data_IF_408051372790
#
_entry.id   IF_408051372790
#
_cell.length_a   1.000
_cell.length_b   1.000
_cell.length_c   1.000
_cell.angle_alpha   90.00
_cell.angle_beta   90.00
_cell.angle_gamma   90.00
#
_symmetry.space_group_name_H-M   'P 1'
#
loop_
_entity.id
_entity.type
_entity.pdbx_description
1 polymer ?
#
# COMPACT_ATOMS: atom_id res chain seq x y z
N UNK A 1 -11.97 -28.24 21.76
CA UNK A 1 -11.17 -27.12 20.57
C UNK A 1 -12.43 -26.69 20.58
N UNK A 2 -12.53 -25.21 21.21
CA UNK A 2 -13.49 -24.24 20.95
C UNK A 2 -13.13 -23.54 19.71
N UNK A 3 -13.67 -23.72 18.62
CA UNK A 3 -13.23 -23.04 17.10
C UNK A 3 -13.89 -21.68 17.54
N UNK A 4 -12.73 -20.82 17.86
CA UNK A 4 -13.48 -19.16 17.56
C UNK A 4 -14.25 -18.83 16.41
N UNK A 5 -15.61 -18.80 16.87
CA UNK A 5 -16.54 -17.99 15.74
C UNK A 5 -15.90 -16.33 15.36
N UNK A 6 -15.03 -16.46 14.33
CA UNK A 6 -15.07 -15.16 13.82
C UNK A 6 -16.63 -14.42 13.61
N UNK A 7 -16.61 -13.25 14.54
CA UNK A 7 -18.32 -12.45 14.03
C UNK A 7 -17.61 -12.16 13.06
N UNK A 8 -18.42 -11.89 11.55
CA UNK A 8 -17.87 -11.29 10.20
C UNK A 8 -18.88 -10.04 10.80
N UNK A 9 -18.51 -8.72 11.16
CA UNK A 9 -19.48 -7.44 10.89
C UNK A 9 -19.58 -7.26 9.39
N UNK A 10 -20.99 -7.76 9.03
CA UNK A 10 -21.35 -7.06 7.34
C UNK A 10 -21.58 -5.30 7.82
N UNK A 11 -20.81 -4.66 7.65
CA UNK A 11 -21.00 -2.81 7.47
C UNK A 11 -21.63 -2.93 6.03
N UNK A 12 -23.14 -2.57 6.35
CA UNK A 12 -24.16 -2.31 5.15
C UNK A 12 -23.93 -0.78 5.02
N UNK A 13 -23.55 -0.17 3.93
CA UNK A 13 -23.27 0.88 3.96
C UNK A 13 -24.80 0.96 3.35
N UNK A 14 -25.43 1.99 3.94
CA UNK A 14 -26.73 2.46 3.31
C UNK A 14 -26.80 2.87 1.68
N UNK A 15 -26.10 3.26 1.39
CA UNK A 15 -25.96 3.66 -0.05
C UNK A 15 -25.07 3.52 -1.26
N UNK A 16 -25.77 1.95 -1.53
CA UNK A 16 -24.47 1.37 -2.84
C UNK A 16 -24.04 2.73 -3.78
N UNK A 17 -22.47 2.88 -3.32
CA UNK A 17 -21.98 3.77 -4.80
C UNK A 17 -22.09 3.23 -6.16
N UNK A 18 -23.49 2.90 -6.25
CA UNK A 18 -23.78 2.78 -7.73
C UNK A 18 -23.89 3.81 -8.55
N UNK A 19 -22.52 4.61 -8.58
CA UNK A 19 -22.67 5.30 -9.88
C UNK A 19 -22.62 4.54 -10.93
N UNK A 20 -23.76 4.34 -11.91
CA UNK A 20 -23.68 4.12 -13.33
C UNK A 20 -22.83 4.77 -14.19
N UNK A 21 -21.45 5.58 -13.99
CA UNK A 21 -20.94 5.34 -14.83
C UNK A 21 -19.20 5.46 -14.02
N UNK A 22 -18.46 3.97 -14.18
CA UNK A 22 -17.00 3.90 -14.77
C UNK A 22 -16.13 4.39 -13.29
N UNK A 23 -16.69 4.30 -11.68
CA UNK A 23 -16.31 4.37 -10.64
C UNK A 23 -15.39 3.20 -10.57
N UNK A 24 -13.93 2.86 -10.45
CA UNK A 24 -13.58 1.51 -9.98
C UNK A 24 -13.04 1.36 -9.09
N UNK A 25 -13.62 1.92 -7.63
CA UNK A 25 -13.82 2.06 -7.06
C UNK A 25 -14.51 1.00 -5.99
N UNK A 26 -14.38 -0.31 -5.92
CA UNK A 26 -15.73 -0.69 -5.57
C UNK A 26 -15.23 -1.66 -4.53
N UNK A 27 -16.08 -0.64 -3.22
CA UNK A 27 -16.34 -1.44 -1.72
C UNK A 27 -16.59 -2.66 -1.88
N UNK A 28 -16.99 -2.80 -2.35
CA UNK A 28 -18.05 -4.78 -2.47
C UNK A 28 -16.58 -5.38 -2.13
N UNK A 29 -16.02 -5.11 -2.03
CA UNK A 29 -14.34 -6.25 -1.35
C UNK A 29 -14.39 -5.59 -0.34
N UNK A 30 -14.08 -4.72 0.53
CA UNK A 30 -13.89 -4.31 1.72
C UNK A 30 -14.18 -4.73 3.22
N UNK A 31 -13.95 -6.01 3.14
CA UNK A 31 -14.40 -6.43 4.44
C UNK A 31 -13.65 -6.30 5.77
N UNK A 32 -14.26 -5.48 6.50
CA UNK A 32 -14.09 -5.29 7.79
C UNK A 32 -14.01 -6.86 8.71
N UNK A 33 -13.04 -7.65 8.67
CA UNK A 33 -12.65 -9.02 9.91
C UNK A 33 -12.44 -7.96 11.23
N UNK A 34 -13.39 -7.77 12.10
CA UNK A 34 -12.89 -7.21 13.18
C UNK A 34 -12.87 -8.61 14.04
N UNK A 35 -11.31 -8.84 14.46
CA UNK A 35 -11.53 -10.52 15.45
C UNK A 35 -11.74 -9.75 16.79
N UNK A 36 -12.12 -10.29 17.35
CA UNK A 36 -12.42 -10.56 19.24
C UNK A 36 -11.21 -10.08 19.42
N UNK A 37 -10.85 -8.98 20.43
CA UNK A 37 -9.36 -8.41 21.11
C UNK A 37 -9.18 -9.53 21.95
N UNK A 38 -8.08 -10.28 21.66
CA UNK A 38 -7.37 -11.06 22.85
C UNK A 38 -6.73 -10.21 24.23
N UNK A 39 -7.21 -11.23 25.51
CA UNK A 39 -7.16 -10.43 26.63
C UNK A 39 -5.07 -10.64 26.52
N UNK A 40 -5.01 -9.62 27.37
CA UNK A 40 -3.79 -9.38 27.98
C UNK A 40 -2.75 -10.73 27.84
N UNK A 41 -3.36 -11.67 28.72
CA UNK A 41 -2.58 -13.16 28.91
C UNK A 41 -2.42 -13.76 27.60
N UNK A 42 -4.09 -13.63 26.61
CA UNK A 42 -3.36 -14.61 25.62
C UNK A 42 -2.41 -13.91 24.35
N UNK A 43 -2.32 -12.05 24.44
CA UNK A 43 -1.73 -11.70 24.27
C UNK A 43 -0.23 -11.68 23.98
N UNK A 44 -0.16 -11.89 25.41
CA UNK A 44 1.21 -12.30 25.74
C UNK A 44 2.12 -14.11 25.67
N UNK A 45 0.90 -14.62 25.45
CA UNK A 45 1.17 -16.30 25.26
C UNK A 45 1.42 -16.07 23.89
N UNK A 46 0.61 -15.41 23.09
CA UNK A 46 0.46 -15.62 21.29
C UNK A 46 1.88 -14.66 21.23
N UNK A 47 2.16 -13.83 21.66
CA UNK A 47 3.85 -13.03 21.52
C UNK A 47 5.08 -13.77 21.76
N UNK A 48 4.85 -14.58 22.92
CA UNK A 48 5.95 -15.75 23.24
C UNK A 48 6.20 -16.84 22.07
N UNK A 49 4.76 -17.43 21.50
CA UNK A 49 4.75 -18.39 20.53
C UNK A 49 5.32 -18.10 19.43
N UNK A 50 4.84 -16.75 18.93
CA UNK A 50 5.10 -16.47 18.13
C UNK A 50 6.92 -16.09 17.81
N UNK A 51 7.48 -15.17 18.46
CA UNK A 51 9.08 -15.48 19.15
C UNK A 51 9.68 -16.54 18.75
N UNK A 52 9.19 -17.46 19.52
CA UNK A 52 9.86 -18.99 19.42
C UNK A 52 9.31 -19.72 17.82
N UNK A 53 8.64 -19.28 17.47
CA UNK A 53 8.32 -19.90 15.73
C UNK A 53 9.23 -19.22 14.56
N UNK A 54 9.53 -18.05 15.35
CA UNK A 54 10.55 -17.18 14.14
C UNK A 54 11.63 -18.13 13.93
N UNK A 55 11.90 -18.14 15.21
CA UNK A 55 13.31 -18.90 15.94
C UNK A 55 13.67 -19.90 15.25
N UNK A 56 12.61 -21.04 15.66
CA UNK A 56 12.43 -22.78 14.90
C UNK A 56 12.73 -22.48 13.61
N UNK A 57 12.20 -21.28 12.97
CA UNK A 57 11.74 -21.36 11.78
C UNK A 57 12.97 -20.68 10.66
N UNK A 58 13.82 -20.26 11.34
CA UNK A 58 14.82 -19.44 10.79
C UNK A 58 13.92 -17.91 9.64
N UNK A 59 13.35 -17.42 10.52
CA UNK A 59 12.21 -16.95 9.97
C UNK A 59 12.59 -15.65 10.66
N UNK A 60 12.38 -13.94 9.71
CA UNK A 60 12.28 -12.81 10.09
C UNK A 60 10.55 -12.10 10.09
N UNK A 61 10.17 -11.10 11.01
CA UNK A 61 9.16 -10.66 10.67
C UNK A 61 9.15 -9.16 10.45
N UNK A 62 9.01 -8.65 9.31
CA UNK A 62 8.85 -7.24 8.81
C UNK A 62 7.41 -6.69 9.10
N UNK A 63 7.03 -5.58 9.51
CA UNK A 63 5.92 -4.99 10.17
C UNK A 63 5.85 -3.46 9.03
N UNK A 64 4.65 -3.21 8.38
CA UNK A 64 4.28 -1.86 8.12
C UNK A 64 4.00 -1.21 8.84
N UNK A 65 4.16 0.55 9.60
CA UNK A 65 4.02 1.03 10.70
C UNK A 65 2.25 1.20 10.40
N UNK A 66 1.81 0.56 9.68
CA UNK A 66 0.08 1.06 9.55
C UNK A 66 -0.54 -0.23 10.79
N UNK A 67 0.61 -1.48 11.10
CA UNK A 67 -0.16 -2.83 11.58
C UNK A 67 -0.03 -2.02 13.11
N UNK A 68 -0.71 -3.10 13.90
CA UNK A 68 -1.09 -2.90 15.11
C UNK A 68 0.54 -3.09 15.81
N UNK A 69 -0.06 -2.11 17.14
CA UNK A 69 1.49 -1.91 17.66
C UNK A 69 2.04 -2.93 18.45
N UNK A 70 1.47 -4.26 18.31
CA UNK A 70 2.00 -5.11 19.22
C UNK A 70 2.85 -6.20 18.05
N UNK A 71 2.13 -6.02 16.49
CA UNK A 71 3.04 -6.45 15.61
C UNK A 71 4.07 -5.45 14.94
N UNK A 72 4.05 -4.87 14.99
CA UNK A 72 5.43 -3.37 15.21
C UNK A 72 6.55 -3.90 15.93
N UNK A 73 6.31 -3.86 17.66
CA UNK A 73 6.94 -4.52 18.80
C UNK A 73 7.27 -5.75 18.49
N UNK A 74 6.40 -7.02 18.44
CA UNK A 74 6.99 -8.06 17.81
C UNK A 74 8.30 -8.12 16.95
N UNK A 75 7.91 -7.93 15.72
CA UNK A 75 8.82 -7.73 14.65
C UNK A 75 10.49 -7.05 14.92
N UNK A 76 10.49 -5.55 16.18
CA UNK A 76 11.67 -5.24 16.31
C UNK A 76 12.50 -5.86 17.51
N UNK A 77 11.66 -6.05 18.71
CA UNK A 77 11.98 -7.23 19.60
C UNK A 77 12.23 -8.99 18.67
N UNK A 78 12.36 -8.96 17.91
CA UNK A 78 12.85 -10.42 17.43
C UNK A 78 13.92 -9.89 16.01
N UNK A 79 14.61 -8.94 15.98
CA UNK A 79 15.51 -8.91 15.05
C UNK A 79 15.02 -8.43 13.77
N UNK A 80 13.40 -8.13 13.29
CA UNK A 80 13.12 -7.67 12.32
C UNK A 80 12.99 -6.13 12.00
N UNK A 81 12.62 -5.50 11.40
CA UNK A 81 11.89 -3.83 10.51
C UNK A 81 10.49 -4.11 10.60
N UNK A 82 10.94 -2.34 11.33
CA UNK A 82 8.78 -1.48 10.69
C UNK A 82 9.86 -0.43 10.22
N UNK A 83 9.07 -0.83 8.88
CA UNK A 83 8.99 0.52 7.87
C UNK A 83 7.68 0.92 6.70
N UNK A 84 8.37 1.44 5.34
CA UNK A 84 7.42 1.36 4.33
C UNK A 84 7.61 -0.04 3.93
N UNK A 85 6.95 -0.30 2.70
CA UNK A 85 6.74 -1.06 1.90
C UNK A 85 8.34 -1.55 1.27
N UNK A 86 9.02 -0.55 0.81
CA UNK A 86 10.19 -1.10 -0.28
C UNK A 86 11.50 -1.22 1.05
N UNK A 87 11.72 -0.43 2.30
CA UNK A 87 12.22 -0.98 3.38
C UNK A 87 12.14 -2.23 3.74
N UNK A 88 11.36 -2.19 4.05
CA UNK A 88 10.61 -3.86 4.18
C UNK A 88 11.17 -4.96 3.76
N UNK A 89 11.04 -4.82 1.87
CA UNK A 89 11.17 -5.61 0.73
C UNK A 89 12.58 -5.92 0.68
N UNK A 90 13.29 -4.36 0.82
CA UNK A 90 14.62 -4.40 0.45
C UNK A 90 15.79 -4.81 2.27
N UNK A 91 15.07 -4.79 3.65
CA UNK A 91 15.50 -5.71 4.46
C UNK A 91 15.52 -7.18 4.34
N UNK A 92 14.40 -7.28 3.95
CA UNK A 92 14.00 -9.30 3.52
C UNK A 92 14.78 -9.69 2.67
N UNK A 93 15.06 -8.73 1.70
CA UNK A 93 16.19 -9.49 0.55
C UNK A 93 17.64 -9.32 1.33
N UNK A 94 17.80 -8.62 2.36
CA UNK A 94 19.46 -8.50 2.44
C UNK A 94 19.78 -9.44 4.08
N UNK A 95 18.71 -9.81 4.87
CA UNK A 95 18.71 -10.58 6.04
C UNK A 95 18.57 -11.72 5.39
N UNK A 96 19.67 -12.74 6.64
CA UNK A 96 20.18 -13.54 6.54
C UNK A 96 18.97 -15.05 7.14
N UNK A 97 17.90 -14.77 7.08
CA UNK A 97 17.07 -15.78 7.27
C UNK A 97 16.30 -15.90 5.74
N UNK A 98 15.56 -17.35 6.12
CA UNK A 98 14.95 -17.94 4.89
C UNK A 98 13.43 -17.94 4.30
N UNK A 99 13.18 -17.48 5.39
CA UNK A 99 11.32 -16.97 5.56
C UNK A 99 11.21 -15.77 6.05
N UNK A 100 10.39 -14.55 5.26
CA UNK A 100 10.38 -13.62 5.85
C UNK A 100 8.48 -13.86 5.80
N UNK A 101 7.94 -13.56 7.27
CA UNK A 101 6.76 -12.81 7.69
C UNK A 101 6.56 -11.50 7.42
N UNK A 102 5.67 -10.98 6.90
CA UNK A 102 5.63 -9.83 6.17
C UNK A 102 3.65 -9.01 7.01
N UNK A 103 3.73 -8.43 8.10
CA UNK A 103 2.79 -8.13 8.17
C UNK A 103 2.59 -6.25 7.56
N UNK A 104 1.44 -6.49 6.42
CA UNK A 104 0.67 -5.50 6.24
C UNK A 104 -0.44 -6.03 5.14
N UNK A 105 -0.67 -5.36 3.56
CA UNK A 105 -1.17 -5.74 2.84
C UNK A 105 -0.59 -6.42 1.46
N UNK A 106 -1.38 -7.26 0.79
CA UNK A 106 -0.70 -8.36 -0.04
C UNK A 106 0.26 -7.89 -0.84
N UNK A 107 0.12 -6.54 -1.77
CA UNK A 107 1.02 -6.41 -2.33
C UNK A 107 3.01 -6.00 -1.75
N UNK A 108 2.73 -5.88 -0.60
CA UNK A 108 3.58 -5.83 -0.07
C UNK A 108 4.71 -6.93 -0.04
N UNK A 109 4.08 -8.32 0.63
CA UNK A 109 4.46 -9.28 0.36
C UNK A 109 4.76 -10.02 -1.15
N UNK A 110 3.87 -9.38 -1.96
CA UNK A 110 4.19 -9.42 -3.22
C UNK A 110 5.78 -8.73 -3.63
N UNK A 111 5.75 -7.78 -3.20
CA UNK A 111 7.36 -7.05 -3.68
C UNK A 111 8.08 -7.37 -2.65
N UNK A 112 8.18 -7.96 -1.27
CA UNK A 112 9.08 -8.89 -0.98
C UNK A 112 9.57 -10.01 -1.73
N UNK A 113 8.69 -10.81 -2.26
CA UNK A 113 8.93 -11.87 -3.11
C UNK A 113 9.50 -11.53 -4.10
N UNK A 114 9.28 -10.37 -4.75
CA UNK A 114 9.89 -10.11 -6.23
C UNK A 114 11.29 -9.61 -6.07
N UNK A 115 11.64 -9.24 -4.56
CA UNK A 115 12.92 -8.78 -4.72
C UNK A 115 13.84 -10.58 -3.81
N UNK A 116 13.15 -10.92 -3.52
CA UNK A 116 13.39 -12.12 -2.86
C UNK A 116 12.85 -13.67 -3.37
N UNK A 117 13.28 -14.24 -4.87
CA UNK A 117 13.01 -14.98 -5.53
C UNK A 117 13.14 -16.33 -4.65
N UNK A 118 14.32 -16.45 -4.45
CA UNK A 118 14.21 -17.37 -3.61
C UNK A 118 14.01 -17.97 -2.29
N UNK A 119 13.37 -17.02 -1.40
CA UNK A 119 13.11 -17.17 -0.03
C UNK A 119 11.55 -17.49 -0.20
N UNK A 120 10.94 -17.93 1.26
CA UNK A 120 9.89 -17.94 1.02
C UNK A 120 9.33 -17.22 2.10
N UNK A 121 8.47 -16.33 1.35
CA UNK A 121 7.38 -15.04 2.11
C UNK A 121 5.77 -15.73 2.37
N UNK A 122 5.63 -14.83 3.65
CA UNK A 122 4.30 -15.47 4.53
C UNK A 122 3.69 -14.43 5.19
N UNK A 123 2.04 -14.36 4.53
CA UNK A 123 1.70 -13.10 5.02
C UNK A 123 0.66 -13.64 5.92
N UNK A 124 0.15 -13.39 7.05
CA UNK A 124 -0.79 -13.67 7.94
C UNK A 124 -2.36 -13.54 7.38
N UNK A 125 -2.60 -12.87 6.38
CA UNK A 125 -3.63 -12.19 5.85
C UNK A 125 -3.51 -11.93 4.38
N UNK A 126 -4.02 -12.77 3.52
CA UNK A 126 -3.95 -12.75 2.13
C UNK A 126 -4.97 -11.74 1.10
N UNK A 127 -6.27 -12.01 1.79
CA UNK A 127 -7.47 -10.78 1.96
C UNK A 127 -7.03 -9.16 2.02
N UNK A 128 -5.91 -9.13 2.75
CA UNK A 128 -5.65 -7.82 3.86
C UNK A 128 -5.32 -6.97 1.90
N UNK A 129 -5.97 -6.14 1.37
CA UNK A 129 -5.69 -5.17 0.61
C UNK A 129 -5.74 -4.34 0.67
N UNK A 130 -5.25 -3.42 -0.54
CA UNK A 130 -4.88 -1.50 -0.47
C UNK A 130 -6.15 -1.27 -2.02
N UNK A 131 -6.87 -0.24 -1.65
CA UNK A 131 -7.67 0.33 -2.85
C UNK A 131 -7.71 1.02 -3.86
N UNK A 132 -6.08 1.00 -3.69
CA UNK A 132 -4.89 1.55 -4.68
C UNK A 132 -4.80 0.05 -5.89
N UNK A 133 -4.45 -1.26 -5.32
CA UNK A 133 -4.55 -2.31 -6.18
C UNK A 133 -5.55 -2.68 -6.01
N UNK A 134 -6.46 -2.75 -5.64
CA UNK A 134 -8.36 -3.01 -5.68
C UNK A 134 -8.65 -2.21 -7.06
N UNK A 135 -8.81 -0.98 -7.51
CA UNK A 135 -8.77 0.04 -8.28
C UNK A 135 -7.95 -0.23 -9.50
N UNK A 136 -6.87 -1.05 -9.78
CA UNK A 136 -6.17 -1.19 -10.49
C UNK A 136 -6.03 -2.75 -11.23
N UNK A 137 -7.40 -3.16 -11.38
CA UNK A 137 -7.19 -4.53 -12.40
C UNK A 137 -6.15 -4.96 -13.58
N UNK A 138 -5.86 -5.69 -13.35
CA UNK A 138 -4.44 -6.03 -14.12
C UNK A 138 -5.19 -6.37 -15.90
N UNK A 139 -6.28 -6.40 -15.98
CA UNK A 139 -7.00 -6.88 -17.91
C UNK A 139 -6.89 -5.35 -18.18
N UNK A 140 -8.11 -4.69 -17.35
CA UNK A 140 -7.97 -3.12 -17.63
C UNK A 140 -6.80 -2.54 -17.84
N UNK A 141 -5.90 -2.64 -16.80
CA UNK A 141 -4.43 -1.73 -16.56
C UNK A 141 -3.68 -2.17 -18.28
N UNK A 142 -3.56 -3.59 -18.28
CA UNK A 142 -2.82 -4.08 -19.60
C UNK A 142 -3.79 -3.49 -20.96
N UNK A 143 -4.87 -3.21 -20.93
CA UNK A 143 -5.58 -2.94 -21.99
C UNK A 143 -4.91 -1.28 -22.20
N UNK A 144 -5.29 -0.44 -21.21
CA UNK A 144 -4.74 0.81 -21.11
C UNK A 144 -3.19 1.39 -21.22
N UNK A 145 -2.10 0.60 -21.13
CA UNK A 145 -0.96 0.17 -21.54
C UNK A 145 -0.97 -0.10 -22.97
N UNK A 146 -1.69 -0.93 -23.52
CA UNK A 146 -1.66 -0.97 -24.90
C UNK A 146 -2.35 -0.13 -26.11
N UNK A 147 -2.93 0.91 -25.07
CA UNK A 147 -3.62 1.73 -25.91
C UNK A 147 -2.82 3.23 -25.84
N UNK A 148 -2.01 2.81 -25.32
CA UNK A 148 -0.55 4.23 -25.25
C UNK A 148 0.81 3.72 -25.48
N UNK A 149 1.00 3.04 -26.34
CA UNK A 149 2.37 2.47 -26.77
C UNK A 149 3.72 2.82 -26.66
N UNK A 150 3.35 4.12 -26.90
CA UNK A 150 4.58 5.23 -26.84
C UNK A 150 4.78 5.57 -25.64
N UNK A 151 4.64 5.44 -24.61
CA UNK A 151 4.39 6.05 -22.96
C UNK A 151 5.50 4.94 -22.73
N UNK A 152 6.65 4.93 -21.75
CA UNK A 152 7.11 4.29 -20.23
C UNK A 152 6.42 4.33 -19.28
N UNK A 153 5.88 3.32 -18.97
CA UNK A 153 5.34 2.32 -17.68
C UNK A 153 5.63 2.58 -16.08
N UNK A 154 5.34 3.45 -15.48
CA UNK A 154 5.64 3.31 -14.55
C UNK A 154 4.67 3.43 -13.12
N UNK A 155 4.50 2.74 -12.34
CA UNK A 155 3.84 2.22 -11.45
C UNK A 155 4.47 2.50 -10.02
N UNK A 156 3.58 2.96 -9.13
CA UNK A 156 3.53 3.23 -7.66
C UNK A 156 3.33 1.65 -7.34
N UNK A 157 3.87 1.60 -6.12
CA UNK A 157 4.34 0.25 -5.41
C UNK A 157 2.93 -0.70 -5.08
N UNK A 158 1.98 0.55 -5.19
CA UNK A 158 0.52 0.08 -3.75
C UNK A 158 -0.51 -0.79 -5.52
N UNK A 159 0.27 -2.02 -6.00
CA UNK A 159 -0.63 -2.30 -6.77
C UNK A 159 -0.41 -4.20 -6.92
N UNK A 160 -1.13 -4.85 -7.48
CA UNK A 160 -0.63 -6.54 -7.79
C UNK A 160 0.66 -6.84 -8.21
N UNK A 161 1.58 -7.95 -8.02
CA UNK A 161 2.20 -8.60 -9.35
C UNK A 161 2.60 -8.48 -10.76
N UNK A 162 0.79 -8.62 -10.57
CA UNK A 162 0.49 -8.32 -12.35
C UNK A 162 0.71 -7.48 -12.94
N UNK A 163 0.21 -6.32 -12.50
CA UNK A 163 0.20 -5.11 -12.31
C UNK A 163 1.88 -4.15 -12.49
N UNK A 164 2.98 -5.13 -11.49
CA UNK A 164 4.20 -4.68 -11.76
C UNK A 164 4.77 -5.01 -12.29
N UNK A 165 4.19 -6.57 -13.54
CA UNK A 165 4.84 -7.10 -14.56
C UNK A 165 4.19 -6.53 -15.41
N UNK A 166 3.91 -5.71 -16.00
CA UNK A 166 3.27 -4.71 -17.33
C UNK A 166 4.28 -3.29 -17.11
N UNK A 167 5.09 -3.30 -15.76
CA UNK A 167 5.73 -1.69 -16.14
C UNK A 167 7.12 -1.83 -16.28
N UNK A 168 7.21 -0.84 -16.87
CA UNK A 168 8.65 -0.27 -17.26
C UNK A 168 9.76 -0.04 -15.67
N UNK A 169 8.91 0.69 -14.82
CA UNK A 169 9.61 1.41 -13.75
C UNK A 169 8.55 0.74 -12.82
N UNK A 170 9.01 0.55 -11.26
CA UNK A 170 8.32 0.61 -10.39
C UNK A 170 8.83 1.52 -9.43
N UNK A 171 8.08 2.40 -8.72
CA UNK A 171 8.51 3.17 -7.69
C UNK A 171 7.23 3.03 -6.75
N UNK A 172 8.13 4.04 -5.51
CA UNK A 172 7.52 4.55 -3.84
C UNK A 172 7.36 5.85 -4.00
N UNK A 173 7.04 6.85 -3.28
CA UNK A 173 6.34 7.81 -3.18
C UNK A 173 7.60 8.83 -3.05
N UNK A 174 8.26 8.22 -2.28
CA UNK A 174 9.76 8.89 -2.00
C UNK A 174 10.88 8.89 -2.64
N UNK A 175 10.64 8.01 -4.15
CA UNK A 175 11.61 8.07 -5.50
C UNK A 175 10.77 8.85 -6.45
N UNK A 176 9.63 8.73 -6.62
CA UNK A 176 8.97 8.99 -7.57
C UNK A 176 9.66 10.03 -8.38
N UNK A 177 9.65 11.32 -8.02
CA UNK A 177 9.79 12.40 -8.39
C UNK A 177 10.98 12.56 -9.21
N UNK A 178 12.19 12.04 -8.58
CA UNK A 178 13.37 11.73 -9.40
C UNK A 178 13.32 10.86 -10.39
N UNK A 179 13.07 9.86 -10.13
CA UNK A 179 12.40 8.86 -11.46
C UNK A 179 11.98 9.31 -12.55
N UNK A 180 11.00 9.73 -12.20
CA UNK A 180 9.99 10.65 -13.74
C UNK A 180 10.80 12.24 -14.09
N UNK A 181 11.19 12.99 -12.99
CA UNK A 181 12.38 13.79 -13.82
C UNK A 181 13.14 13.31 -14.49
N UNK A 182 13.79 12.53 -14.46
CA UNK A 182 14.85 11.23 -15.26
C UNK A 182 14.38 11.20 -16.59
N UNK A 183 13.16 10.28 -16.23
CA UNK A 183 12.68 9.72 -17.83
C UNK A 183 12.37 11.67 -18.78
N UNK A 184 11.86 12.24 -18.10
CA UNK A 184 11.94 13.36 -18.40
C UNK A 184 12.89 14.02 -19.02
N UNK A 185 14.17 14.12 -18.82
CA UNK A 185 15.05 14.39 -19.14
C UNK A 185 15.92 14.09 -20.55
N UNK A 186 15.57 12.25 -20.26
CA UNK A 186 15.28 11.65 -21.52
C UNK A 186 14.50 11.23 -22.44
N UNK A 187 13.36 12.44 -22.19
CA UNK A 187 12.69 12.73 -23.57
C UNK A 187 11.31 12.06 -23.45
N UNK A 188 11.56 11.10 -21.86
CA UNK A 188 10.23 9.95 -22.35
C UNK A 188 8.98 10.78 -21.95
N UNK A 189 7.89 9.95 -22.33
CA UNK A 189 6.45 10.26 -21.93
C UNK A 189 5.98 9.57 -21.17
N UNK A 190 5.23 9.39 -20.24
CA UNK A 190 4.97 8.66 -19.11
C UNK A 190 3.47 7.88 -18.96
N UNK A 191 3.11 7.18 -18.75
CA UNK A 191 2.03 6.46 -18.35
C UNK A 191 2.35 5.94 -17.05
N UNK A 192 1.51 6.80 -16.08
CA UNK A 192 1.33 6.39 -14.57
C UNK A 192 0.30 5.80 -13.71
N UNK A 193 0.52 4.59 -13.23
CA UNK A 193 -1.07 4.22 -12.34
C UNK A 193 0.14 4.29 -10.70
N UNK A 194 -1.22 3.43 -9.89
CA UNK A 194 -2.41 3.58 -9.80
C UNK A 194 -3.04 5.21 -9.26
N UNK A 195 -2.42 5.49 -8.99
CA UNK A 195 -3.22 7.01 -8.50
C UNK A 195 -2.93 8.28 -8.99
N UNK A 196 -3.70 8.76 -9.50
CA UNK A 196 -3.78 9.86 -10.14
C UNK A 196 -3.48 11.04 -8.78
N UNK A 197 -3.68 11.01 -7.94
CA UNK A 197 -3.09 12.71 -7.21
C UNK A 197 -1.76 12.38 -7.19
N UNK A 198 -1.20 11.65 -6.47
CA UNK A 198 0.16 11.59 -6.50
C UNK A 198 0.64 11.61 -7.91
N UNK A 199 0.11 10.88 -9.39
CA UNK A 199 0.70 11.10 -10.39
C UNK A 199 0.38 12.86 -10.83
N UNK A 200 -0.75 13.40 -10.55
CA UNK A 200 -1.00 15.11 -10.51
C UNK A 200 0.22 15.86 -9.68
N UNK A 201 0.95 15.21 -8.86
CA UNK A 201 1.35 16.39 -7.89
C UNK A 201 2.83 15.81 -8.54
N UNK A 202 3.49 14.84 -9.05
CA UNK A 202 4.63 14.37 -9.75
C UNK A 202 4.71 15.22 -11.18
N UNK A 203 3.62 15.11 -12.14
CA UNK A 203 3.42 15.84 -13.14
C UNK A 203 3.54 17.37 -12.94
N UNK A 204 2.94 17.86 -11.59
CA UNK A 204 3.61 19.37 -11.45
C UNK A 204 4.79 19.65 -11.31
N UNK A 205 5.01 18.79 -10.50
CA UNK A 205 6.69 19.54 -9.95
C UNK A 205 7.56 18.90 -11.46
N UNK A 206 7.32 18.17 -11.59
CA UNK A 206 8.17 17.58 -12.85
C UNK A 206 8.13 18.53 -14.09
N UNK A 207 6.53 18.82 -14.02
CA UNK A 207 6.26 19.03 -15.84
C UNK A 207 6.33 18.36 -16.87
N UNK A 208 6.89 17.00 -16.27
CA UNK A 208 6.75 15.53 -17.72
C UNK A 208 5.12 15.12 -18.36
N UNK A 209 5.16 15.20 -19.16
CA UNK A 209 4.38 14.26 -20.15
C UNK A 209 3.62 13.58 -20.13
N UNK A 210 2.57 13.03 -19.05
CA UNK A 210 2.33 11.93 -18.19
C UNK A 210 0.74 11.79 -18.57
N UNK A 211 0.40 10.43 -19.04
CA UNK A 211 -1.44 10.15 -18.82
C UNK A 211 -1.50 9.08 -17.42
N UNK A 212 -2.25 9.42 -17.00
CA UNK A 212 -2.95 8.79 -15.74
C UNK A 212 -4.12 7.92 -15.68
N UNK A 213 -3.97 6.30 -15.01
CA UNK A 213 -4.92 5.88 -14.80
C UNK A 213 -6.16 6.35 -13.79
N UNK A 214 -7.03 5.89 -13.90
CA UNK A 214 -7.68 6.77 -13.23
C UNK A 214 -8.26 6.00 -11.59
N UNK A 215 -6.91 5.74 -10.75
CA UNK A 215 -7.86 4.94 -9.69
C UNK A 215 -7.23 6.43 -8.46
N UNK A 216 -7.58 5.95 -7.78
CA UNK A 216 -7.33 7.30 -6.03
C UNK A 216 -7.24 6.26 -4.71
N UNK A 217 -6.36 6.53 -3.81
CA UNK A 217 -6.71 5.89 -2.31
C UNK A 217 -7.82 6.40 -1.56
N UNK A 218 -8.71 5.67 -1.19
CA UNK A 218 -9.87 5.57 -0.67
C UNK A 218 -9.46 6.71 0.50
N UNK A 219 -8.78 6.51 1.21
CA UNK A 219 -8.70 6.91 2.35
C UNK A 219 -8.30 8.84 1.89
N UNK A 220 -7.19 8.98 1.30
CA UNK A 220 -6.37 10.35 0.72
C UNK A 220 -7.88 11.04 0.30
N UNK A 221 -8.55 10.52 -0.50
CA UNK A 221 -9.68 11.43 -1.26
C UNK A 221 -10.79 11.37 -0.40
N UNK A 222 -10.74 11.29 0.81
CA UNK A 222 -11.48 11.21 1.91
C UNK A 222 -11.54 12.33 2.48
N UNK A 223 -9.76 13.21 2.56
CA UNK A 223 -9.51 14.59 2.84
C UNK A 223 -10.01 15.61 1.96
N UNK A 224 -10.82 16.88 3.05
CA UNK A 224 -10.74 18.27 2.26
C UNK A 224 -11.06 19.12 2.54
N UNK A 225 -10.23 19.76 1.68
CA UNK A 225 -9.60 21.69 1.63
C UNK A 225 -10.19 21.85 3.10
N UNK A 226 -11.28 22.39 2.83
CA UNK A 226 -12.22 22.87 4.19
C UNK A 226 -11.83 22.67 5.49
N UNK A 227 -11.70 21.40 5.75
CA UNK A 227 -11.35 20.74 6.62
C UNK A 227 -10.38 20.96 7.48
N UNK A 228 -9.41 20.68 6.42
CA UNK A 228 -8.16 21.55 6.52
C UNK A 228 -7.84 23.05 7.38
N UNK A 229 -8.41 23.85 6.48
CA UNK A 229 -8.68 25.17 6.66
C UNK A 229 -9.04 25.41 8.47
N UNK A 230 -10.19 24.77 8.26
CA UNK A 230 -11.02 24.86 9.80
C UNK A 230 -10.01 24.29 10.81
N UNK A 231 -9.48 23.03 10.50
CA UNK A 231 -8.14 22.96 11.39
C UNK A 231 -6.85 23.71 12.25
N UNK A 232 -6.53 24.45 10.73
CA UNK A 232 -5.67 25.57 10.58
C UNK A 232 -6.19 26.50 11.69
N UNK A 233 -7.53 26.85 11.62
CA UNK A 233 -8.18 28.47 12.51
C UNK A 233 -8.10 27.80 13.86
N UNK A 234 -8.35 26.42 14.06
CA UNK A 234 -8.40 26.02 15.94
C UNK A 234 -6.87 25.97 16.08
N UNK A 235 -5.87 25.78 15.35
CA UNK A 235 -4.12 25.35 15.60
C UNK A 235 -3.83 26.03 14.99
N UNK A 236 -3.55 27.31 15.12
CA UNK A 236 -2.42 28.66 14.78
C UNK A 236 -1.23 28.00 15.26
N UNK A 237 -0.68 28.14 13.89
CA UNK A 237 0.84 27.59 14.11
C UNK A 237 1.11 26.19 14.03
N UNK A 238 0.45 25.33 13.73
CA UNK A 238 0.51 24.30 13.52
C UNK A 238 0.72 23.97 12.39
N UNK A 239 2.30 22.63 11.83
CA UNK A 239 2.71 22.47 10.71
C UNK A 239 1.69 21.65 9.80
N UNK A 240 1.16 21.49 8.92
CA UNK A 240 0.75 20.65 8.28
C UNK A 240 1.40 19.77 7.42
N UNK A 241 1.61 18.31 7.60
CA UNK A 241 1.70 17.10 6.97
C UNK A 241 1.14 16.92 6.16
N UNK A 242 1.03 16.67 4.45
CA UNK A 242 0.41 16.31 3.64
C UNK A 242 1.46 15.28 2.53
N UNK A 243 0.02 14.05 2.88
CA UNK A 243 1.08 13.10 1.57
C UNK A 243 0.03 13.71 0.02
N UNK A 244 0.76 13.20 -0.73
CA UNK A 244 0.81 13.76 -2.23
C UNK A 244 -0.08 13.10 -2.99
N UNK A 245 -1.04 11.81 -2.14
CA UNK A 245 -1.97 11.17 -2.78
C UNK A 245 -3.46 11.42 -1.86
N UNK A 246 -3.26 12.50 -1.56
CA UNK A 246 -4.08 13.61 -1.27
C UNK A 246 -4.49 14.61 -2.52
N UNK A 247 -6.15 14.40 -2.28
CA UNK A 247 -6.33 15.72 -3.46
C UNK A 247 -5.95 17.03 -4.15
N UNK A 248 -6.01 17.91 -4.89
CA UNK A 248 -4.64 18.65 -5.09
C UNK A 248 -4.84 19.96 -4.80
N UNK A 249 -6.32 20.07 -3.80
CA UNK A 249 -6.86 21.47 -3.17
C UNK A 249 -6.30 21.25 -1.90
N UNK A 250 -6.07 19.76 -1.10
CA UNK A 250 -5.91 19.76 0.25
C UNK A 250 -3.65 19.97 -0.05
N UNK A 251 -3.53 19.60 -0.92
CA UNK A 251 -1.73 19.19 -0.96
C UNK A 251 -1.70 20.75 -1.52
N UNK A 252 -2.40 21.64 -2.14
CA UNK A 252 -1.50 23.31 -2.22
C UNK A 252 -1.67 24.03 -0.74
#
# INVERSE_FOLDING_TARGET
>A
MTTAVMNRIDVEYEQPLDTEEGSVCSTKHAWARVPPEPTQAERLALKDKIRRLLKEKNAVMVSHYYVHPDLQDLAEETGGLVSDSLEMARFGRDHAAQTLVVSGVRFMGETAKILSPEKTVLMPDLDATCSLDLGCPVEEFSAFCDAHPDRTVVVYANTSAAVKARADWLVTSSCALDIVGALKAAGQKILWAPDRHLGAYIQRETGADMVFWNGACIVHDEFKALELELLKKEHPGAKVLVHPESPADVVA
#
